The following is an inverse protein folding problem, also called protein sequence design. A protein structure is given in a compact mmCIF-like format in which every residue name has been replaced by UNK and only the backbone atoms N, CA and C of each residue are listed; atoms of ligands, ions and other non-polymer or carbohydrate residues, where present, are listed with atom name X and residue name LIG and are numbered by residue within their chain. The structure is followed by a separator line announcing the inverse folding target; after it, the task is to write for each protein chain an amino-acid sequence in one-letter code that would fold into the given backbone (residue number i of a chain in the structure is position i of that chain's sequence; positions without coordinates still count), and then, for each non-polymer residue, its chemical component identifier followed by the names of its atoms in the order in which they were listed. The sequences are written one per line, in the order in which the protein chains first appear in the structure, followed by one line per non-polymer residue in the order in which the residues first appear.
data_IF_919448747545
#
_entry.id   IF_919448747545
#
_cell.length_a   1.000
_cell.length_b   1.000
_cell.length_c   1.000
_cell.angle_alpha   90.00
_cell.angle_beta   90.00
_cell.angle_gamma   90.00
#
_symmetry.space_group_name_H-M   'P 1'
#
loop_
_entity.id
_entity.type
_entity.pdbx_description
1 polymer ?
#
# COMPACT_ATOMS: atom_id res chain seq x y z
N UNK A 1 3.83 -7.87 -22.75
CA UNK A 1 2.71 -8.63 -22.97
C UNK A 1 2.03 -8.96 -21.62
N UNK A 2 2.63 -9.40 -20.46
CA UNK A 2 2.46 -10.02 -19.05
C UNK A 2 1.87 -8.77 -18.10
N UNK A 3 2.11 -7.64 -18.19
CA UNK A 3 1.73 -6.69 -17.26
C UNK A 3 0.25 -6.46 -17.16
N UNK A 4 -0.71 -6.87 -18.58
CA UNK A 4 -1.92 -6.98 -18.37
C UNK A 4 -2.99 -7.50 -17.76
N UNK A 5 -2.70 -8.73 -17.42
CA UNK A 5 -3.75 -9.70 -16.40
C UNK A 5 -3.82 -8.90 -14.97
N UNK A 6 -2.52 -8.36 -14.39
CA UNK A 6 -2.58 -7.55 -12.92
C UNK A 6 -3.49 -6.44 -13.03
N UNK A 7 -3.81 -5.78 -13.63
CA UNK A 7 -3.58 -4.23 -14.34
C UNK A 7 -5.56 -4.86 -14.24
N UNK A 8 -6.06 -5.65 -15.27
CA UNK A 8 -7.03 -6.10 -15.43
C UNK A 8 -7.77 -6.86 -14.35
N UNK A 9 -7.51 -7.44 -13.57
CA UNK A 9 -7.98 -7.55 -12.37
C UNK A 9 -8.21 -6.69 -11.54
N UNK A 10 -7.19 -5.60 -11.30
CA UNK A 10 -7.37 -4.49 -10.44
C UNK A 10 -8.21 -3.64 -10.63
N UNK A 11 -8.25 -3.45 -12.47
CA UNK A 11 -9.19 -2.69 -12.50
C UNK A 11 -11.21 -3.19 -12.19
N UNK A 12 -11.20 -4.73 -12.85
CA UNK A 12 -12.41 -5.17 -12.59
C UNK A 12 -12.50 -4.86 -10.61
N UNK A 13 -11.71 -4.97 -9.78
CA UNK A 13 -12.02 -5.02 -8.69
C UNK A 13 -12.46 -3.66 -8.83
N UNK A 14 -12.06 -2.34 -9.40
CA UNK A 14 -12.56 -1.32 -9.04
C UNK A 14 -13.90 -0.69 -9.34
N UNK A 15 -14.42 -1.54 -10.91
CA UNK A 15 -15.37 -1.32 -11.12
C UNK A 15 -16.61 -2.25 -10.47
N UNK A 16 -16.06 -3.32 -9.42
CA UNK A 16 -17.66 -4.51 -8.72
C UNK A 16 -16.99 -3.45 -7.22
N UNK A 17 -15.84 -2.91 -6.71
CA UNK A 17 -16.13 -1.88 -5.53
C UNK A 17 -16.03 -1.26 -5.56
N UNK A 18 -16.97 -0.12 -4.65
CA UNK A 18 -16.58 1.54 -5.09
C UNK A 18 -15.73 1.80 -4.21
N UNK A 19 -15.23 2.74 -4.38
CA UNK A 19 -14.11 3.34 -3.28
C UNK A 19 -14.72 3.57 -1.67
N UNK A 20 -15.97 4.00 -1.48
CA UNK A 20 -16.38 3.92 -0.40
C UNK A 20 -16.45 2.88 0.43
N UNK A 21 -16.67 1.24 0.04
CA UNK A 21 -16.61 0.01 0.65
C UNK A 21 -15.07 -0.35 0.70
N UNK A 22 -14.38 -0.01 -0.14
CA UNK A 22 -12.59 -0.73 0.00
C UNK A 22 -12.34 -0.43 1.82
N UNK A 23 -11.56 -1.58 1.78
CA UNK A 23 -10.79 -1.31 3.33
C UNK A 23 -9.98 -0.22 3.42
N UNK A 24 -9.68 0.52 4.57
CA UNK A 24 -8.98 1.42 4.30
C UNK A 24 -7.71 0.99 4.92
N UNK A 25 -6.85 1.64 4.05
CA UNK A 25 -5.61 1.08 4.07
C UNK A 25 -4.75 1.97 5.33
N UNK A 26 -3.36 1.78 5.55
CA UNK A 26 -2.60 2.11 7.02
C UNK A 26 -1.54 2.99 6.35
N UNK A 27 -1.53 3.07 4.18
CA UNK A 27 -0.62 3.19 3.96
C UNK A 27 -1.41 4.94 3.27
N UNK A 28 -1.16 5.87 2.70
CA UNK A 28 -0.91 6.91 1.66
C UNK A 28 -1.74 6.44 0.51
N UNK A 29 -0.94 5.63 -0.27
CA UNK A 29 -1.62 4.77 -1.37
C UNK A 29 -2.47 4.25 -1.46
N UNK A 30 -3.57 3.74 -1.88
CA UNK A 30 -4.00 2.36 -1.72
C UNK A 30 -3.56 1.02 -1.95
N UNK A 31 -3.17 -0.10 -1.63
CA UNK A 31 -3.13 -1.55 -1.60
C UNK A 31 -3.16 -1.73 -3.28
N UNK A 32 -4.51 -1.66 -3.77
CA UNK A 32 -4.61 -1.95 -5.01
C UNK A 32 -3.83 -0.69 -6.05
N UNK A 33 -3.80 0.74 -6.03
CA UNK A 33 -3.26 1.80 -6.46
C UNK A 33 -1.56 1.50 -6.66
N UNK A 34 -0.97 1.28 -5.55
CA UNK A 34 0.15 1.17 -5.53
C UNK A 34 0.78 0.12 -6.22
N UNK A 35 0.15 -1.18 -6.51
CA UNK A 35 0.42 -2.40 -7.28
C UNK A 35 -0.09 -1.87 -8.68
N UNK A 36 -1.10 -1.31 -8.87
CA UNK A 36 -1.97 -1.27 -10.08
C UNK A 36 -0.68 0.11 -10.96
N UNK A 37 0.09 1.08 -9.82
CA UNK A 37 1.54 2.18 -10.57
C UNK A 37 2.58 1.60 -10.67
N UNK A 38 3.12 0.76 -10.15
CA UNK A 38 3.86 -0.73 -10.11
C UNK A 38 4.45 -1.17 -11.01
N UNK A 39 2.96 -1.81 -11.21
CA UNK A 39 2.58 -3.15 -12.72
C UNK A 39 2.75 -2.20 -13.95
N UNK A 40 2.41 -1.04 -14.15
CA UNK A 40 1.83 0.00 -15.07
C UNK A 40 3.57 0.36 -15.93
N UNK A 41 4.14 1.26 -14.54
CA UNK A 41 5.20 1.48 -14.46
C UNK A 41 6.84 0.82 -15.03
N UNK A 42 6.86 -0.52 -14.13
CA UNK A 42 7.54 -1.52 -13.97
C UNK A 42 7.41 -2.63 -14.33
N UNK A 43 6.24 -3.59 -15.12
CA UNK A 43 5.69 -4.64 -14.95
C UNK A 43 4.92 -5.58 -14.41
N UNK A 44 5.43 -7.03 -15.09
CA UNK A 44 4.54 -7.97 -14.44
C UNK A 44 4.88 -8.44 -12.95
N UNK A 45 6.00 -8.80 -12.68
CA UNK A 45 7.21 -9.34 -11.80
C UNK A 45 7.01 -8.05 -10.42
N UNK A 46 7.82 -6.75 -10.67
CA UNK A 46 7.44 -5.90 -9.72
C UNK A 46 6.17 -5.48 -9.30
N UNK A 47 4.94 -5.81 -10.15
CA UNK A 47 3.86 -5.37 -9.86
C UNK A 47 3.32 -6.41 -8.41
N UNK A 48 3.84 -7.45 -8.72
CA UNK A 48 3.43 -9.04 -8.38
C UNK A 48 4.32 -8.93 -6.81
N UNK A 49 5.61 -8.61 -7.02
CA UNK A 49 6.49 -8.29 -5.50
C UNK A 49 5.38 -7.12 -4.58
N UNK A 50 5.36 -6.44 -5.60
CA UNK A 50 4.64 -5.31 -4.76
C UNK A 50 3.63 -5.43 -4.00
N UNK A 51 2.34 -6.43 -4.80
CA UNK A 51 1.25 -7.04 -4.44
C UNK A 51 1.04 -7.81 -3.20
N UNK A 52 2.32 -8.57 -2.88
CA UNK A 52 2.97 -9.76 -1.97
C UNK A 52 3.10 -8.63 -1.14
N UNK A 53 4.08 -7.47 -1.27
CA UNK A 53 4.30 -6.67 0.24
C UNK A 53 3.37 -6.63 0.61
N UNK A 54 2.43 -5.64 0.14
CA UNK A 54 0.97 -4.76 0.90
C UNK A 54 0.46 -5.73 1.00
N UNK A 55 0.20 -7.37 1.23
CA UNK A 55 -0.44 -8.58 1.79
C UNK A 55 -0.20 -8.67 3.23
N UNK A 56 1.41 -8.64 3.10
CA UNK A 56 2.16 -8.94 4.85
C UNK A 56 1.96 -7.48 5.16
N UNK A 57 2.36 -6.07 4.89
CA UNK A 57 2.31 -4.99 5.34
C UNK A 57 1.16 -4.09 5.44
N UNK A 58 0.13 -4.70 4.77
CA UNK A 58 -1.03 -3.64 4.77
C UNK A 58 -2.06 -4.27 5.59
N UNK A 59 -2.08 -4.41 7.19
CA UNK A 59 -2.48 -5.37 8.17
C UNK A 59 -2.76 -4.13 9.76
N UNK A 60 -3.50 -4.16 10.52
CA UNK A 60 -4.04 -3.26 11.38
C UNK A 60 -3.00 -3.72 12.67
N UNK A 61 -2.05 -4.55 12.56
CA UNK A 61 -0.79 -5.00 13.63
C UNK A 61 0.19 -3.93 13.57
N UNK A 62 -0.23 -2.66 13.40
CA UNK A 62 0.84 -1.95 13.37
C UNK A 62 1.51 -0.57 14.63
N UNK A 63 2.64 0.17 14.65
CA UNK A 63 3.19 1.11 15.77
C UNK A 63 2.90 2.18 15.17
N UNK A 64 2.43 3.49 16.11
CA UNK A 64 2.83 4.87 15.53
C UNK A 64 4.25 5.53 16.26
N UNK A 65 4.87 6.25 16.04
CA UNK A 65 5.74 6.84 17.23
C UNK A 65 6.50 8.15 16.67
N UNK A 66 7.09 9.35 17.34
CA UNK A 66 7.45 9.51 17.01
C UNK A 66 8.72 9.83 17.01
N UNK A 67 9.66 10.42 16.20
CA UNK A 67 10.94 9.82 16.25
C UNK A 67 11.64 11.26 16.36
N UNK A 68 12.28 11.03 18.01
CA UNK A 68 12.60 12.25 18.72
C UNK A 68 13.80 13.22 18.15
N UNK A 69 14.86 12.89 16.98
CA UNK A 69 15.84 12.96 16.51
C UNK A 69 15.38 14.79 15.05
N UNK A 70 13.74 14.11 14.96
CA UNK A 70 13.10 14.56 13.45
C UNK A 70 12.06 15.39 13.78
N UNK A 71 11.49 14.57 14.87
CA UNK A 71 9.99 15.37 15.17
C UNK A 71 8.66 14.92 14.55
N UNK A 72 9.34 13.78 13.43
CA UNK A 72 8.63 13.26 12.92
C UNK A 72 7.77 12.16 13.15
N UNK A 73 6.24 11.76 12.81
CA UNK A 73 5.57 10.44 12.84
C UNK A 73 6.55 9.05 12.47
N UNK A 74 6.56 7.88 12.49
CA UNK A 74 6.85 6.61 11.55
C UNK A 74 6.46 5.95 12.16
N UNK A 75 5.73 4.58 11.40
CA UNK A 75 4.98 4.09 11.77
C UNK A 75 5.83 2.15 11.88
N UNK A 76 5.88 1.97 12.48
CA UNK A 76 6.18 0.16 12.59
C UNK A 76 5.35 -0.59 12.59
N UNK A 77 5.71 -1.74 11.36
CA UNK A 77 5.43 -2.60 10.70
C UNK A 77 5.12 -3.72 11.35
N UNK A 78 4.55 -4.31 11.67
CA UNK A 78 4.55 -6.06 12.48
C UNK A 78 5.69 -6.77 11.77
N UNK A 79 6.30 -6.36 10.75
CA UNK A 79 6.97 -7.07 9.63
C UNK A 79 8.78 -6.27 10.30
N UNK A 80 8.50 -5.68 11.14
CA UNK A 80 9.62 -4.85 11.47
C UNK A 80 10.26 -3.59 10.79
N UNK A 81 9.40 -3.44 9.65
CA UNK A 81 9.62 -2.38 8.70
C UNK A 81 9.48 -1.10 9.11
N UNK A 82 9.99 0.20 9.06
CA UNK A 82 9.39 1.30 9.72
C UNK A 82 9.22 1.93 8.11
N UNK A 83 8.03 2.86 8.34
CA UNK A 83 7.61 3.72 7.39
C UNK A 83 7.71 5.63 7.24
N UNK A 84 7.76 5.92 7.15
CA UNK A 84 7.99 7.56 6.95
C UNK A 84 6.65 7.76 6.89
N UNK A 85 6.32 9.21 7.75
CA UNK A 85 4.83 10.07 8.06
C UNK A 85 4.31 9.91 6.97
N UNK A 86 5.29 10.36 5.31
CA UNK A 86 4.31 10.52 4.20
C UNK A 86 3.88 9.44 3.64
N UNK A 87 4.24 8.82 3.84
CA UNK A 87 3.45 7.00 3.42
C UNK A 87 2.29 6.49 4.07
N UNK A 88 2.54 7.30 5.34
CA UNK A 88 1.10 6.96 6.78
C UNK A 88 0.12 7.49 5.91
N UNK A 89 -0.77 6.82 6.03
CA UNK A 89 -2.51 7.55 5.63
C UNK A 89 -2.83 8.72 6.41
N UNK A 90 -3.05 9.24 5.68
CA UNK A 90 -3.86 10.75 6.43
C UNK A 90 -4.50 10.32 7.77
N UNK A 91 -5.38 9.25 8.12
CA UNK A 91 -6.34 9.47 8.86
C UNK A 91 -5.86 8.53 10.12
N UNK A 92 -4.85 7.92 10.10
CA UNK A 92 -3.46 7.74 11.19
C UNK A 92 -2.83 8.69 11.53
N UNK A 93 -2.25 10.07 11.19
CA UNK A 93 -1.80 10.88 11.39
C UNK A 93 -2.87 12.10 12.10
#
# INVERSE_FOLDING_TARGET
MMKFVLLSIIRTYWFLVPKAGRRKCIFHTSCSNYVYEITRQKGFKPGMQSLLFRIKTCNPEFDIFTDQKTGRKKMLLRTGQIVDELEIAKRLM
#
